data_IF_542838188735
#
_entry.id   IF_542838188735
#
_cell.length_a   1.000
_cell.length_b   1.000
_cell.length_c   1.000
_cell.angle_alpha   90.00
_cell.angle_beta   90.00
_cell.angle_gamma   90.00
#
_symmetry.space_group_name_H-M   'P 1'
#
loop_
_entity.id
_entity.type
_entity.pdbx_description
1 polymer ?
#
# COMPACT_ATOMS: atom_id res chain seq x y z
N UNK A 1 16.87 -20.06 -37.45
CA UNK A 1 17.25 -18.65 -37.51
C UNK A 1 16.28 -18.23 -35.79
N UNK A 2 17.79 -18.60 -34.99
CA UNK A 2 17.81 -18.33 -33.77
C UNK A 2 17.38 -17.20 -33.15
N UNK A 3 16.75 -15.75 -33.11
CA UNK A 3 16.81 -14.78 -32.53
C UNK A 3 17.26 -14.93 -30.77
N UNK A 4 17.89 -14.53 -30.75
CA UNK A 4 18.44 -14.58 -29.71
C UNK A 4 18.06 -13.55 -28.82
N UNK A 5 16.94 -13.30 -28.30
CA UNK A 5 15.84 -12.85 -27.17
C UNK A 5 16.91 -12.77 -26.20
N UNK A 6 18.26 -11.88 -25.62
CA UNK A 6 18.19 -11.82 -24.15
C UNK A 6 17.16 -10.68 -23.84
N UNK A 7 16.44 -11.97 -23.08
CA UNK A 7 15.63 -11.94 -22.50
C UNK A 7 16.22 -11.79 -20.87
N UNK A 8 16.75 -10.77 -20.43
CA UNK A 8 17.12 -10.55 -18.63
C UNK A 8 16.28 -11.23 -18.13
N UNK A 9 16.53 -12.32 -17.50
CA UNK A 9 16.13 -12.98 -17.22
C UNK A 9 16.01 -12.92 -15.34
N UNK A 10 14.75 -11.66 -15.37
CA UNK A 10 14.90 -12.14 -13.52
C UNK A 10 14.73 -13.22 -13.28
N UNK A 11 15.96 -13.92 -12.55
CA UNK A 11 15.92 -14.99 -11.91
C UNK A 11 14.05 -15.40 -10.99
N UNK A 12 13.68 -16.08 -11.57
CA UNK A 12 12.28 -16.77 -10.59
C UNK A 12 12.14 -16.23 -8.65
N UNK A 13 13.54 -16.17 -8.46
CA UNK A 13 13.60 -15.76 -7.02
C UNK A 13 12.95 -14.21 -7.16
N UNK A 14 13.41 -13.51 -7.75
CA UNK A 14 13.32 -11.79 -7.80
C UNK A 14 12.00 -11.18 -7.39
N UNK A 15 11.17 -12.23 -8.48
CA UNK A 15 9.82 -11.76 -7.75
C UNK A 15 8.95 -12.11 -6.49
N UNK A 16 9.37 -13.13 -5.71
CA UNK A 16 8.85 -13.45 -4.15
C UNK A 16 9.72 -12.28 -2.97
N UNK A 17 11.11 -12.10 -3.74
CA UNK A 17 11.54 -11.38 -3.05
C UNK A 17 11.31 -9.78 -2.48
N UNK A 18 10.14 -9.15 -3.41
CA UNK A 18 10.03 -8.14 -3.25
C UNK A 18 8.60 -7.88 -2.12
N UNK A 19 7.78 -9.01 -2.42
CA UNK A 19 6.82 -9.34 -1.44
C UNK A 19 7.15 -9.67 -0.01
N UNK A 20 8.21 -10.65 -0.07
CA UNK A 20 9.16 -10.95 1.39
C UNK A 20 9.43 -10.03 2.17
N UNK A 21 10.09 -9.36 1.13
CA UNK A 21 10.89 -7.93 1.79
C UNK A 21 10.29 -6.95 2.73
N UNK A 22 8.73 -6.72 1.79
CA UNK A 22 7.47 -5.62 2.23
C UNK A 22 7.10 -6.53 3.61
N UNK A 23 6.90 -7.84 3.50
CA UNK A 23 6.36 -8.18 4.83
C UNK A 23 7.39 -8.32 5.81
N UNK A 24 8.66 -8.23 5.52
CA UNK A 24 9.81 -8.21 6.96
C UNK A 24 9.88 -7.06 7.22
N UNK A 25 9.88 -6.06 6.46
CA UNK A 25 9.85 -4.69 6.33
C UNK A 25 8.32 -4.39 7.46
N UNK A 26 7.68 -4.72 6.92
CA UNK A 26 5.97 -4.44 7.99
C UNK A 26 5.92 -4.81 9.56
N UNK A 27 6.73 -6.00 9.53
CA UNK A 27 6.38 -6.52 11.05
C UNK A 27 7.46 -5.61 11.96
N UNK A 28 8.72 -5.20 11.23
CA UNK A 28 9.38 -4.84 11.80
C UNK A 28 9.35 -3.40 12.58
N UNK A 29 9.05 -2.40 11.42
CA UNK A 29 8.21 -1.17 11.38
C UNK A 29 6.95 -0.69 12.16
N UNK A 30 6.14 -1.58 12.14
CA UNK A 30 4.73 -1.77 12.64
C UNK A 30 3.93 -0.66 11.19
N UNK A 31 4.36 -0.09 10.34
CA UNK A 31 4.02 0.63 9.39
C UNK A 31 3.54 0.23 8.26
N UNK A 32 2.85 0.08 7.84
CA UNK A 32 2.07 -0.68 6.88
C UNK A 32 2.57 -0.09 5.51
N UNK A 33 2.03 1.51 5.39
CA UNK A 33 2.76 1.88 4.14
C UNK A 33 3.86 2.13 4.06
N UNK A 34 5.17 2.57 4.91
CA UNK A 34 6.12 2.47 4.90
C UNK A 34 6.67 1.23 3.95
N UNK A 35 6.57 0.17 4.70
CA UNK A 35 6.92 -1.04 4.08
C UNK A 35 6.72 -1.32 3.00
N UNK A 36 5.30 -1.02 2.34
CA UNK A 36 4.73 -1.11 0.90
C UNK A 36 5.96 -0.19 0.24
N UNK A 37 5.87 1.16 0.71
CA UNK A 37 7.17 2.11 0.11
C UNK A 37 8.20 1.41 -0.39
N UNK A 38 9.14 0.53 0.75
CA UNK A 38 10.42 0.51 0.30
C UNK A 38 9.91 -1.15 -0.24
N UNK A 39 8.87 -1.87 -0.06
CA UNK A 39 8.80 -3.02 -1.06
C UNK A 39 8.65 -2.91 -2.74
N UNK A 40 8.30 -1.71 -3.05
CA UNK A 40 7.69 -1.15 -4.54
C UNK A 40 9.09 -0.42 -4.84
N UNK A 41 9.83 0.66 -3.91
CA UNK A 41 11.47 0.91 -4.31
C UNK A 41 12.28 -0.19 -4.82
N UNK A 42 12.53 -1.07 -3.68
CA UNK A 42 13.56 -2.06 -3.87
C UNK A 42 12.89 -3.08 -4.74
N UNK A 43 11.44 -3.60 -5.42
CA UNK A 43 11.37 -3.61 -6.81
C UNK A 43 11.46 -2.85 -7.95
N UNK A 44 11.50 -1.80 -8.27
CA UNK A 44 12.01 -0.97 -9.01
C UNK A 44 13.31 -1.09 -9.41
N UNK A 45 13.60 -0.93 -8.48
CA UNK A 45 15.64 -0.88 -8.09
C UNK A 45 16.05 -2.61 -9.13
N UNK A 46 15.46 -3.49 -8.70
CA UNK A 46 15.28 -4.97 -9.68
C UNK A 46 15.16 -4.80 -11.13
N UNK A 47 14.13 -3.92 -11.35
CA UNK A 47 13.82 -3.54 -12.62
C UNK A 47 14.77 -2.83 -13.38
N UNK A 48 15.38 -1.93 -12.60
CA UNK A 48 15.83 -0.46 -12.96
C UNK A 48 17.44 -0.61 -13.34
N UNK A 49 18.41 -2.20 -13.10
CA UNK A 49 19.25 -2.11 -13.40
C UNK A 49 20.20 -1.45 -12.24
N UNK A 50 19.98 -1.67 -11.02
CA UNK A 50 20.43 -1.47 -9.67
C UNK A 50 20.74 0.76 -10.00
N UNK A 51 20.43 0.92 -10.40
CA UNK A 51 20.15 2.71 -10.52
C UNK A 51 19.17 3.32 -9.53
N UNK A 52 19.74 3.96 -8.80
CA UNK A 52 18.56 4.14 -7.60
C UNK A 52 17.73 5.29 -7.57
N UNK A 53 18.47 6.41 -8.29
CA UNK A 53 17.69 7.66 -8.86
C UNK A 53 16.79 7.13 -9.64
N UNK A 54 17.14 6.46 -10.58
CA UNK A 54 16.57 6.22 -11.71
C UNK A 54 15.51 5.43 -11.36
N UNK A 55 15.45 4.63 -10.20
CA UNK A 55 14.30 3.42 -9.87
C UNK A 55 13.06 4.43 -9.12
N UNK A 56 14.26 5.36 -8.55
CA UNK A 56 13.08 6.42 -7.77
C UNK A 56 11.71 7.01 -8.84
N UNK A 57 12.63 7.47 -9.63
CA UNK A 57 12.09 8.42 -10.82
C UNK A 57 10.91 7.88 -11.75
N UNK A 58 11.40 6.90 -11.72
CA UNK A 58 10.77 5.30 -12.47
C UNK A 58 9.31 4.89 -11.27
N UNK A 59 9.58 4.94 -10.35
CA UNK A 59 8.24 4.64 -9.24
C UNK A 59 7.15 6.07 -9.39
N UNK A 60 7.87 7.43 -9.71
CA UNK A 60 7.00 8.25 -9.56
C UNK A 60 6.67 8.66 -10.77
N UNK A 61 7.28 8.26 -11.57
CA UNK A 61 6.80 8.79 -13.34
C UNK A 61 5.86 8.06 -13.88
N UNK A 62 6.15 6.61 -13.89
CA UNK A 62 5.72 5.32 -14.85
C UNK A 62 4.59 5.04 -13.72
N UNK A 63 5.16 4.29 -12.39
CA UNK A 63 4.10 3.39 -11.99
C UNK A 63 3.19 4.08 -11.17
N UNK A 64 3.37 5.42 -10.68
CA UNK A 64 2.55 5.96 -10.08
C UNK A 64 0.77 6.20 -11.00
N UNK A 65 1.49 7.22 -11.65
CA UNK A 65 0.32 7.80 -12.52
C UNK A 65 -0.04 6.76 -13.56
N UNK A 66 0.23 5.66 -13.53
CA UNK A 66 -0.13 4.49 -14.39
C UNK A 66 -1.12 3.44 -13.55
N UNK A 67 -1.11 3.51 -12.28
CA UNK A 67 -2.00 3.08 -11.46
C UNK A 67 -2.88 3.88 -11.12
N UNK A 68 -3.07 5.53 -11.07
CA UNK A 68 -3.79 6.24 -11.19
C UNK A 68 -4.40 6.14 -12.25
N UNK A 69 -4.05 6.52 -13.28
CA UNK A 69 -4.98 6.52 -14.88
C UNK A 69 -5.92 5.07 -14.94
N UNK A 70 -5.70 3.62 -14.47
CA UNK A 70 -6.95 3.31 -14.46
C UNK A 70 -7.64 3.18 -13.36
N UNK A 71 -8.79 2.96 -14.24
CA UNK A 71 -10.59 3.33 -13.62
C UNK A 71 -10.80 2.89 -12.45
N UNK A 72 -10.09 1.22 -12.33
CA UNK A 72 -10.83 0.35 -11.67
C UNK A 72 -9.68 0.47 -10.41
N UNK A 73 -8.40 1.09 -10.53
CA UNK A 73 -7.75 1.05 -9.48
C UNK A 73 -7.51 2.48 -8.54
N UNK A 74 -8.28 3.40 -9.52
CA UNK A 74 -9.01 4.79 -8.85
C UNK A 74 -9.97 4.68 -8.18
N UNK A 75 -10.61 3.93 -8.90
CA UNK A 75 -12.09 3.84 -7.80
C UNK A 75 -12.16 3.06 -6.30
N UNK A 76 -11.16 2.46 -6.17
CA UNK A 76 -10.85 1.79 -4.95
C UNK A 76 -9.51 2.71 -3.68
N UNK A 77 -9.21 3.25 -4.61
CA UNK A 77 -8.23 4.70 -3.80
C UNK A 77 -9.53 5.64 -3.37
N UNK A 78 -10.32 5.97 -4.39
CA UNK A 78 -11.01 7.30 -3.86
C UNK A 78 -12.31 6.65 -2.49
N UNK A 79 -12.89 4.95 -3.02
CA UNK A 79 -13.78 4.85 -1.79
C UNK A 79 -12.67 4.79 -0.70
N UNK A 80 -11.44 4.15 -0.57
CA UNK A 80 -10.34 4.47 0.53
C UNK A 80 -10.11 5.60 0.93
N UNK A 81 -9.94 6.59 0.32
CA UNK A 81 -9.85 7.98 1.03
C UNK A 81 -11.15 8.74 1.29
N UNK A 82 -11.93 8.57 0.80
CA UNK A 82 -13.40 8.70 1.47
C UNK A 82 -13.71 8.28 2.62
N UNK A 83 -13.99 6.75 3.18
CA UNK A 83 -13.96 6.02 3.90
C UNK A 83 -12.99 6.56 5.35
N UNK A 84 -11.65 6.65 5.07
CA UNK A 84 -10.58 7.31 6.07
C UNK A 84 -11.36 8.68 6.51
N UNK A 85 -12.01 9.86 5.72
CA UNK A 85 -12.41 10.96 5.99
C UNK A 85 -13.46 11.21 6.43
N UNK A 86 -14.47 9.66 6.17
CA UNK A 86 -15.82 9.83 7.19
C UNK A 86 -15.08 9.25 8.02
N UNK A 87 -14.40 8.18 8.23
CA UNK A 87 -13.99 7.86 9.92
C UNK A 87 -13.51 9.00 10.63
N UNK A 88 -12.51 9.87 10.06
CA UNK A 88 -12.36 10.69 10.79
C UNK A 88 -13.19 12.28 11.30
N UNK A 89 -14.37 12.26 10.53
CA UNK A 89 -15.32 13.13 10.75
C UNK A 89 -16.22 12.73 11.94
N UNK A 90 -16.20 11.02 11.96
CA UNK A 90 -17.25 10.67 12.99
C UNK A 90 -16.50 10.59 14.10
N UNK A 91 -15.10 10.18 13.61
CA UNK A 91 -14.45 10.07 15.14
C UNK A 91 -14.67 12.07 16.15
N UNK A 92 -13.77 12.85 15.06
CA UNK A 92 -14.28 14.03 15.79
C UNK A 92 -15.69 14.70 15.72
N UNK A 93 -16.46 14.39 15.49
CA UNK A 93 -17.91 14.32 15.75
C UNK A 93 -18.17 13.75 16.98
N UNK A 94 -17.69 12.77 17.55
CA UNK A 94 -17.95 12.50 19.10
C UNK A 94 -18.97 11.37 18.92
N UNK A 95 -19.34 10.84 17.82
CA UNK A 95 -20.06 9.90 17.27
C UNK A 95 -19.93 8.62 17.92
N UNK A 96 -19.09 8.17 18.04
CA UNK A 96 -18.06 6.89 18.42
C UNK A 96 -18.15 7.21 19.75
N UNK A 97 -17.55 7.89 20.87
CA UNK A 97 -18.09 8.29 22.11
C UNK A 97 -19.43 8.64 22.59
N UNK A 98 -20.43 8.76 22.15
CA UNK A 98 -21.58 9.19 22.26
C UNK A 98 -22.59 8.24 22.18
N UNK A 99 -22.60 7.07 21.01
CA UNK A 99 -22.39 5.91 20.86
C UNK A 99 -22.04 4.42 22.15
N UNK A 100 -20.52 4.90 22.25
CA UNK A 100 -20.26 3.69 23.45
C UNK A 100 -20.84 4.21 24.81
N UNK A 101 -21.15 5.52 25.17
CA UNK A 101 -21.83 6.01 26.32
C UNK A 101 -23.27 5.32 26.45
N UNK A 102 -23.98 5.35 25.26
CA UNK A 102 -25.38 4.65 25.68
C UNK A 102 -25.10 3.19 25.60
N UNK A 103 -24.20 2.79 24.84
CA UNK A 103 -24.49 1.43 24.80
C UNK A 103 -23.96 0.90 26.30
N UNK A 104 -23.32 1.47 26.94
CA UNK A 104 -22.86 1.23 28.21
C UNK A 104 -23.99 1.82 29.48
N UNK A 105 -24.76 2.87 29.46
CA UNK A 105 -25.76 3.21 30.35
C UNK A 105 -26.56 1.66 30.05
N UNK A 106 -27.46 1.28 28.70
CA UNK A 106 -27.95 0.11 28.64
C UNK A 106 -27.01 -1.57 29.17
N UNK A 107 -25.83 -1.42 29.31
CA UNK A 107 -25.04 -2.71 29.94
C UNK A 107 -25.08 -2.83 31.15
N UNK A 108 -25.72 -1.60 31.81
CA UNK A 108 -25.09 -1.07 33.28
C UNK A 108 -27.18 -1.31 34.27
N UNK A 109 -28.09 -1.71 33.12
CA UNK A 109 -29.30 -2.20 33.26
C UNK A 109 -29.80 -3.11 33.60
N UNK A 110 -28.45 -4.92 33.77
CA UNK A 110 -28.48 -6.10 34.05
C UNK A 110 -27.62 -5.84 35.24
N UNK A 111 -27.50 -5.60 36.16
CA UNK A 111 -27.07 -6.45 37.66
C UNK A 111 -28.06 -5.45 39.00
#
# INVERSE_FOLDING_TARGET
ESATHDVFLVPGPVTFLSPLMAIVIAVLTREVLYALYIGTFLAALVVSRYDPFQAFLRVLDTYLPRSLGNIDHAFVILFTWFLSGLIACISKSGGSFGVAELSRKFAKTRT
#
